data_IF_916923652837
#
_entry.id   IF_916923652837
#
_cell.length_a   1.000
_cell.length_b   1.000
_cell.length_c   1.000
_cell.angle_alpha   90.00
_cell.angle_beta   90.00
_cell.angle_gamma   90.00
#
_symmetry.space_group_name_H-M   'P 1'
#
loop_
_entity.id
_entity.type
_entity.pdbx_description
1 polymer ?
#
# COMPACT_ATOMS: atom_id res chain seq x y z
N UNK A 1 -30.53 -5.53 -14.36
CA UNK A 1 -30.89 -4.44 -13.54
C UNK A 1 -31.03 -5.08 -12.07
N UNK A 2 -30.09 -5.03 -11.05
CA UNK A 2 -30.11 -5.42 -9.97
C UNK A 2 -30.97 -4.75 -8.81
N UNK A 3 -31.38 -4.41 -8.34
CA UNK A 3 -32.51 -4.11 -7.10
C UNK A 3 -32.10 -4.51 -5.59
N UNK A 4 -31.51 -4.16 -4.88
CA UNK A 4 -30.93 -4.24 -3.81
C UNK A 4 -31.39 -3.43 -2.54
N UNK A 5 -31.90 -3.86 -1.29
CA UNK A 5 -32.88 -3.42 -0.32
C UNK A 5 -31.80 -3.13 0.72
N UNK A 6 -30.41 -2.26 1.10
CA UNK A 6 -30.33 -2.25 2.16
C UNK A 6 -31.15 -1.74 3.62
N UNK A 7 -30.78 -2.26 4.77
CA UNK A 7 -31.61 -2.04 5.90
C UNK A 7 -30.21 -1.17 7.03
N UNK A 8 -31.71 -0.20 6.98
CA UNK A 8 -30.18 1.22 7.62
C UNK A 8 -30.34 1.38 8.76
N UNK A 9 -30.69 0.48 10.19
CA UNK A 9 -30.95 0.93 11.65
C UNK A 9 -32.11 -0.33 11.99
N UNK A 10 -31.27 -0.44 12.95
CA UNK A 10 -32.63 -1.87 14.17
C UNK A 10 -33.21 -0.90 14.57
N UNK A 11 -33.95 0.32 14.98
CA UNK A 11 -34.87 0.92 15.31
C UNK A 11 -35.97 1.53 14.63
N UNK A 12 -35.68 2.11 13.71
CA UNK A 12 -36.59 2.86 12.74
C UNK A 12 -37.63 1.82 11.19
N UNK A 13 -39.19 1.88 11.58
CA UNK A 13 -40.16 1.37 10.26
C UNK A 13 -38.90 1.55 9.00
N UNK A 14 -38.98 0.25 8.24
CA UNK A 14 -37.72 0.10 7.26
C UNK A 14 -38.27 1.08 5.96
N UNK A 15 -37.64 1.95 5.61
CA UNK A 15 -37.70 2.33 4.31
C UNK A 15 -36.68 2.09 3.75
N UNK A 16 -36.42 0.70 2.49
CA UNK A 16 -35.86 0.32 2.46
C UNK A 16 -35.72 1.31 0.66
N UNK A 17 -33.62 1.84 0.96
CA UNK A 17 -33.40 2.28 0.01
C UNK A 17 -32.96 1.57 -1.19
N UNK A 18 -33.95 1.75 -1.85
CA UNK A 18 -33.99 1.24 -3.33
C UNK A 18 -32.97 1.47 -4.18
N UNK A 19 -31.70 0.78 -4.69
CA UNK A 19 -30.86 1.23 -5.63
C UNK A 19 -30.94 0.25 -7.03
N UNK A 20 -31.18 0.74 -8.37
CA UNK A 20 -31.37 0.18 -9.45
C UNK A 20 -29.77 0.45 -10.00
N UNK A 21 -28.82 -0.35 -10.20
CA UNK A 21 -27.61 -0.38 -10.30
C UNK A 21 -27.88 -1.04 -11.84
N UNK A 22 -27.18 -0.87 -13.03
CA UNK A 22 -26.73 -1.61 -13.79
C UNK A 22 -25.33 -2.58 -13.82
N UNK A 23 -25.64 -3.86 -13.47
CA UNK A 23 -24.82 -5.00 -13.56
C UNK A 23 -23.13 -4.78 -14.41
N UNK A 24 -23.25 -4.15 -15.57
CA UNK A 24 -21.84 -3.94 -16.19
C UNK A 24 -21.14 -3.12 -15.31
N UNK A 25 -21.36 -2.16 -14.51
CA UNK A 25 -20.79 -1.30 -14.05
C UNK A 25 -20.05 -2.20 -12.71
N UNK A 26 -20.35 -2.43 -12.15
CA UNK A 26 -19.78 -3.68 -11.30
C UNK A 26 -18.25 -4.71 -12.05
N UNK A 27 -18.22 -4.43 -13.76
CA UNK A 27 -17.29 -5.31 -14.25
C UNK A 27 -16.09 -4.30 -14.25
N UNK A 28 -16.27 -2.95 -13.94
CA UNK A 28 -15.21 -1.87 -14.08
C UNK A 28 -14.89 -1.31 -13.05
N UNK A 29 -15.02 -2.24 -11.64
CA UNK A 29 -14.76 -2.39 -10.31
C UNK A 29 -13.68 -3.59 -9.91
N UNK A 30 -12.22 -3.26 -9.70
CA UNK A 30 -11.44 -4.59 -9.31
C UNK A 30 -12.10 -6.00 -8.58
N UNK A 31 -11.82 -6.71 -9.19
CA UNK A 31 -12.37 -7.70 -9.01
C UNK A 31 -13.75 -7.95 -8.85
N UNK A 32 -14.85 -7.15 -10.17
CA UNK A 32 -16.19 -7.18 -10.13
C UNK A 32 -16.91 -6.85 -8.81
N UNK A 33 -16.28 -6.04 -7.87
CA UNK A 33 -16.77 -5.65 -6.39
C UNK A 33 -18.22 -4.92 -6.73
N UNK A 34 -18.92 -5.59 -5.92
CA UNK A 34 -20.35 -4.90 -5.41
C UNK A 34 -20.15 -3.44 -4.87
N UNK A 35 -21.00 -2.36 -5.18
CA UNK A 35 -20.83 -1.15 -4.80
C UNK A 35 -21.87 -0.75 -5.08
N UNK A 36 -22.58 -0.58 -3.87
CA UNK A 36 -24.35 0.12 -3.52
C UNK A 36 -24.42 1.32 -3.25
N UNK A 37 -23.89 2.36 -3.92
CA UNK A 37 -23.73 3.71 -4.37
C UNK A 37 -23.30 4.03 -5.90
N UNK A 38 -24.19 4.93 -6.61
CA UNK A 38 -24.40 5.64 -7.44
C UNK A 38 -23.27 7.02 -7.33
N UNK A 39 -23.45 7.34 -6.25
CA UNK A 39 -22.39 8.14 -6.36
C UNK A 39 -20.60 7.66 -5.99
N UNK A 40 -20.27 5.88 -5.34
CA UNK A 40 -18.97 5.76 -5.21
C UNK A 40 -18.87 5.28 -6.81
N UNK A 41 -19.84 4.65 -7.33
CA UNK A 41 -19.43 4.22 -8.82
C UNK A 41 -19.11 5.22 -9.69
N UNK A 42 -19.54 5.98 -9.64
CA UNK A 42 -19.45 7.53 -10.78
C UNK A 42 -18.23 8.43 -10.21
N UNK A 43 -18.23 8.45 -8.81
CA UNK A 43 -16.75 8.71 -8.83
C UNK A 43 -15.56 8.18 -8.69
N UNK A 44 -15.37 6.84 -8.66
CA UNK A 44 -15.00 5.76 -9.24
C UNK A 44 -14.36 5.81 -10.92
N UNK A 45 -15.37 5.88 -11.32
CA UNK A 45 -15.12 5.53 -13.37
C UNK A 45 -14.58 6.86 -13.55
N UNK A 46 -14.88 8.20 -12.65
CA UNK A 46 -14.53 9.38 -13.02
C UNK A 46 -12.40 9.21 -13.00
N UNK A 47 -12.72 8.82 -11.39
CA UNK A 47 -11.03 8.64 -11.37
C UNK A 47 -10.48 7.43 -12.24
N UNK A 48 -10.76 6.54 -12.37
CA UNK A 48 -10.29 5.52 -13.83
C UNK A 48 -10.23 5.60 -15.11
N UNK A 49 -11.14 6.21 -15.36
CA UNK A 49 -11.78 6.32 -16.70
C UNK A 49 -10.58 7.10 -17.93
N UNK A 50 -9.42 7.75 -17.30
CA UNK A 50 -8.34 8.53 -18.18
C UNK A 50 -7.50 7.58 -17.42
N UNK A 51 -6.78 6.98 -16.35
CA UNK A 51 -6.17 6.55 -15.71
C UNK A 51 -5.29 5.47 -15.91
N UNK A 52 -4.09 5.24 -15.81
CA UNK A 52 -3.66 3.57 -15.36
C UNK A 52 -3.56 3.04 -13.74
N UNK A 53 -3.84 1.72 -13.50
CA UNK A 53 -3.29 1.43 -12.45
C UNK A 53 -1.89 1.18 -12.35
N UNK A 54 -1.53 1.25 -11.33
CA UNK A 54 0.00 1.03 -10.67
C UNK A 54 0.56 -0.51 -11.29
N UNK A 55 -0.14 -1.67 -11.03
CA UNK A 55 0.25 -3.03 -11.79
C UNK A 55 0.63 -2.50 -12.96
N UNK A 56 0.03 -1.61 -14.31
CA UNK A 56 0.25 -1.96 -15.55
C UNK A 56 1.30 -0.91 -15.64
N UNK A 57 2.22 -0.45 -14.49
CA UNK A 57 3.49 -0.22 -15.05
C UNK A 57 4.45 -0.73 -14.95
N UNK A 58 5.78 -0.70 -15.69
CA UNK A 58 7.15 -1.16 -15.30
C UNK A 58 8.13 -1.00 -13.83
N UNK A 59 6.61 -0.52 -12.54
CA UNK A 59 7.21 -0.23 -11.55
C UNK A 59 7.58 -1.57 -10.97
N UNK A 60 8.56 -1.29 -10.16
CA UNK A 60 8.95 -2.52 -8.97
C UNK A 60 8.55 -2.69 -7.82
N UNK A 61 8.01 -3.68 -7.57
CA UNK A 61 6.97 -3.57 -6.44
C UNK A 61 7.71 -4.55 -5.38
N UNK A 62 8.59 -4.49 -4.17
CA UNK A 62 8.97 -5.80 -3.40
C UNK A 62 8.30 -5.31 -2.24
N UNK A 63 7.90 -6.60 -0.98
CA UNK A 63 8.41 -6.03 0.74
C UNK A 63 9.37 -5.59 0.73
N UNK A 64 9.96 -6.01 1.91
CA UNK A 64 11.02 -5.83 2.78
C UNK A 64 11.52 -6.71 3.33
N UNK A 65 12.61 -6.88 4.11
CA UNK A 65 13.18 -8.10 4.50
C UNK A 65 12.69 -9.02 5.30
N UNK A 66 12.22 -10.09 4.91
CA UNK A 66 12.04 -11.31 5.79
C UNK A 66 12.75 -11.96 6.49
N UNK A 67 12.60 -12.14 7.41
CA UNK A 67 13.80 -12.67 8.82
C UNK A 67 13.18 -13.41 9.35
N UNK A 68 14.06 -14.42 10.19
CA UNK A 68 13.00 -15.39 11.46
C UNK A 68 13.76 -14.73 12.42
N UNK A 69 15.09 -14.58 12.98
CA UNK A 69 14.58 -13.97 14.35
C UNK A 69 15.09 -12.82 14.50
N UNK A 70 14.43 -11.86 15.20
CA UNK A 70 14.56 -10.69 15.51
C UNK A 70 16.25 -10.48 16.21
N UNK A 71 16.01 -11.13 17.42
CA UNK A 71 17.37 -10.88 18.05
C UNK A 71 18.60 -11.18 17.30
N UNK A 72 18.63 -12.01 16.12
CA UNK A 72 20.17 -12.14 15.11
C UNK A 72 19.88 -11.51 14.69
N UNK A 73 19.07 -10.77 13.77
CA UNK A 73 19.38 -9.87 12.99
C UNK A 73 19.29 -8.53 13.09
N UNK A 74 18.38 -7.77 14.46
CA UNK A 74 18.66 -6.54 14.51
C UNK A 74 19.51 -6.48 15.57
N UNK A 75 20.16 -5.32 15.60
CA UNK A 75 20.93 -4.58 16.35
C UNK A 75 21.05 -3.27 16.75
N UNK A 76 20.95 -2.06 17.33
CA UNK A 76 21.36 -0.45 18.07
C UNK A 76 22.18 -0.27 17.44
N UNK A 77 23.41 -0.82 17.26
CA UNK A 77 24.79 -0.59 16.78
C UNK A 77 25.17 -0.87 15.21
N UNK A 78 25.78 -0.17 14.77
CA UNK A 78 26.12 -0.95 13.64
C UNK A 78 27.85 -1.64 13.93
N UNK A 79 27.81 -2.74 13.98
CA UNK A 79 28.95 -3.44 14.11
C UNK A 79 29.83 -4.38 13.43
N UNK A 80 29.42 -4.32 11.92
CA UNK A 80 30.45 -3.91 10.68
C UNK A 80 29.99 -3.63 9.68
N UNK A 81 30.63 -3.92 8.15
CA UNK A 81 29.91 -3.58 6.96
C UNK A 81 29.00 -4.34 6.48
N UNK A 82 28.52 -5.61 6.99
CA UNK A 82 27.43 -6.27 6.74
C UNK A 82 25.91 -5.93 7.63
N UNK A 83 26.32 -4.74 8.38
CA UNK A 83 24.79 -3.81 9.30
C UNK A 83 24.77 -2.75 8.23
N UNK A 84 23.10 -2.74 7.63
CA UNK A 84 22.21 -1.98 7.43
C UNK A 84 21.73 -1.07 8.11
N UNK A 85 21.38 0.58 7.81
CA UNK A 85 20.35 1.48 8.92
C UNK A 85 18.82 0.54 8.08
N UNK A 86 17.93 0.28 9.13
CA UNK A 86 16.52 -0.45 8.63
C UNK A 86 15.46 0.45 9.25
N UNK A 87 14.68 0.60 8.24
CA UNK A 87 13.26 1.09 8.54
C UNK A 87 12.36 0.03 8.52
N UNK A 88 11.34 0.54 9.39
CA UNK A 88 9.85 -0.26 10.01
C UNK A 88 8.64 0.49 9.57
N UNK A 89 7.86 0.08 9.34
CA UNK A 89 6.44 0.60 9.18
C UNK A 89 6.10 1.85 10.56
N UNK A 90 6.42 1.28 11.51
CA UNK A 90 6.24 2.51 12.48
C UNK A 90 7.24 3.69 12.61
N UNK A 91 8.34 3.92 11.96
CA UNK A 91 9.68 4.26 11.93
C UNK A 91 8.88 5.92 10.45
N UNK A 92 7.97 6.34 10.38
CA UNK A 92 7.99 7.07 8.94
C UNK A 92 6.08 7.35 9.09
N UNK A 93 5.97 8.43 8.75
CA UNK A 93 4.64 9.35 8.72
C UNK A 93 4.44 9.76 7.05
N UNK A 94 3.37 10.15 6.97
CA UNK A 94 3.13 10.32 5.44
C UNK A 94 4.17 11.75 4.99
N UNK A 95 4.87 12.06 3.94
CA UNK A 95 6.08 12.80 3.59
C UNK A 95 6.78 12.77 4.18
N UNK A 96 7.01 12.34 5.70
CA UNK A 96 8.49 12.22 6.85
C UNK A 96 9.21 11.49 5.98
N UNK A 97 10.63 12.53 6.14
CA UNK A 97 12.22 11.91 6.06
C UNK A 97 11.84 10.32 6.88
N UNK A 98 12.84 9.11 5.91
CA UNK A 98 13.10 7.60 6.76
C UNK A 98 13.84 8.25 7.72
N UNK A 99 13.37 7.45 9.42
CA UNK A 99 14.17 7.50 10.37
C UNK A 99 15.15 6.05 10.61
N UNK A 100 16.29 5.47 10.74
CA UNK A 100 16.28 4.33 11.31
C UNK A 100 16.52 4.65 12.95
N UNK A 101 16.09 3.05 13.06
CA UNK A 101 15.88 3.10 14.60
C UNK A 101 16.80 2.24 14.89
N UNK A 102 17.54 1.25 13.99
CA UNK A 102 18.23 -0.29 14.62
C UNK A 102 19.04 -0.61 13.03
N UNK A 103 20.04 -1.23 12.87
CA UNK A 103 20.59 -1.74 12.01
C UNK A 103 20.38 -3.43 12.09
N UNK A 104 20.47 -3.89 10.55
CA UNK A 104 19.92 -5.37 9.67
C UNK A 104 21.19 -6.00 9.80
N UNK A 105 21.70 -6.89 10.09
CA UNK A 105 22.46 -8.03 9.54
C UNK A 105 21.90 -8.40 8.21
N UNK A 106 22.64 -8.04 7.28
CA UNK A 106 22.17 -8.73 5.33
C UNK A 106 22.98 -9.64 5.41
N UNK A 107 22.66 -10.50 5.65
CA UNK A 107 23.25 -11.67 4.77
C UNK A 107 22.25 -12.98 4.07
N UNK A 108 22.50 -12.67 2.89
CA UNK A 108 21.28 -13.26 1.84
C UNK A 108 20.99 -14.55 1.98
N UNK A 109 21.78 -15.81 2.20
CA UNK A 109 21.71 -16.88 2.22
C UNK A 109 21.27 -17.32 3.96
N UNK A 110 20.96 -16.66 4.83
CA UNK A 110 19.91 -16.41 6.30
C UNK A 110 18.87 -15.89 6.38
N UNK A 111 18.38 -14.72 5.17
CA UNK A 111 17.15 -14.74 5.02
C UNK A 111 15.94 -15.28 4.34
N UNK A 112 14.90 -15.29 4.89
CA UNK A 112 13.69 -15.74 4.40
C UNK A 112 13.03 -15.66 2.89
N UNK A 113 13.34 -14.08 2.47
CA UNK A 113 13.44 -13.56 1.31
C UNK A 113 13.59 -13.01 1.20
N UNK A 114 13.27 -11.69 -0.09
CA UNK A 114 13.81 -10.31 -0.17
C UNK A 114 15.19 -10.51 0.27
N UNK A 115 16.57 -11.46 -0.18
CA UNK A 115 17.76 -11.32 0.22
C UNK A 115 18.55 -11.02 -1.28
N UNK A 116 17.46 -9.82 -2.31
CA UNK A 116 18.32 -8.97 -3.35
C UNK A 116 18.98 -8.07 -2.58
N UNK A 117 20.08 -7.38 -2.49
CA UNK A 117 20.70 -5.87 -1.62
C UNK A 117 20.39 -4.73 -2.99
N UNK A 118 20.21 -5.41 -4.32
CA UNK A 118 20.34 -4.32 -5.28
C UNK A 118 18.73 -3.60 -5.01
N UNK A 119 17.88 -4.09 -4.71
CA UNK A 119 16.56 -3.74 -4.34
C UNK A 119 16.61 -2.54 -2.99
N UNK A 120 17.74 -2.61 -2.43
CA UNK A 120 17.63 -1.60 -1.08
C UNK A 120 18.18 -0.44 -1.40
N UNK A 121 19.61 -0.52 -2.18
CA UNK A 121 20.16 0.27 -2.93
C UNK A 121 20.28 1.53 -4.31
N UNK A 122 19.09 1.48 -4.54
CA UNK A 122 18.55 2.05 -5.61
C UNK A 122 18.73 3.31 -4.67
N UNK A 123 19.28 4.20 -5.61
CA UNK A 123 18.83 5.67 -5.67
C UNK A 123 17.62 6.16 -4.73
N UNK A 124 16.84 6.37 -5.33
CA UNK A 124 15.89 6.93 -4.70
C UNK A 124 14.22 5.53 -4.92
N UNK A 125 13.05 5.95 -3.83
CA UNK A 125 12.18 4.62 -4.24
C UNK A 125 10.88 5.19 -2.88
N UNK A 126 10.44 4.65 -3.01
CA UNK A 126 8.88 5.08 -2.11
C UNK A 126 8.72 4.06 -1.07
N UNK A 127 8.83 3.91 0.17
CA UNK A 127 8.78 3.18 1.14
C UNK A 127 6.81 3.17 1.57
N UNK A 128 6.46 2.34 1.41
CA UNK A 128 5.02 1.98 1.66
C UNK A 128 4.71 1.14 2.81
N UNK A 129 3.93 2.11 4.05
CA UNK A 129 3.82 1.10 5.26
C UNK A 129 3.19 0.09 5.38
N UNK A 130 2.61 -1.04 5.19
CA UNK A 130 2.45 -2.74 5.08
C UNK A 130 1.12 -2.74 6.55
N UNK A 131 1.59 -3.05 7.51
CA UNK A 131 0.96 -2.57 8.78
C UNK A 131 0.22 -1.51 9.23
N UNK A 132 -1.02 -1.11 8.31
CA UNK A 132 -1.76 0.14 8.62
C UNK A 132 -3.41 -0.11 7.57
N UNK A 133 -4.29 -0.20 8.79
CA UNK A 133 -6.04 0.13 7.45
C UNK A 133 -5.96 1.27 6.90
N UNK A 134 -4.83 2.05 5.95
CA UNK A 134 -5.02 3.17 5.50
C UNK A 134 -3.31 3.48 4.58
N UNK A 135 -2.92 4.17 3.46
CA UNK A 135 -2.39 4.10 2.99
C UNK A 135 -0.87 5.46 3.69
N UNK A 136 0.22 4.89 3.52
CA UNK A 136 0.90 5.65 4.69
C UNK A 136 2.34 5.32 3.80
N UNK A 137 2.79 6.16 3.11
CA UNK A 137 4.07 6.10 2.12
C UNK A 137 5.32 7.65 2.91
N UNK A 138 6.38 7.03 2.21
CA UNK A 138 7.46 8.21 2.27
C UNK A 138 8.64 7.87 1.61
N UNK A 139 9.59 8.97 1.14
CA UNK A 139 10.28 9.02 -0.09
C UNK A 139 11.91 8.99 1.03
N UNK A 140 12.16 7.63 0.11
CA UNK A 140 14.29 7.77 0.50
C UNK A 140 14.97 7.75 -0.71
N UNK A 141 15.74 8.66 -0.23
CA UNK A 141 17.26 8.45 -0.92
C UNK A 141 18.32 8.23 0.09
N UNK A 142 18.31 7.98 1.01
CA UNK A 142 19.17 7.37 1.31
C UNK A 142 19.63 5.93 1.70
N UNK A 143 18.85 5.48 0.70
CA UNK A 143 19.12 4.04 0.57
C UNK A 143 19.31 2.91 1.67
N UNK A 144 17.74 3.30 2.66
CA UNK A 144 17.77 2.42 3.43
C UNK A 144 16.80 0.96 3.34
N UNK A 145 17.56 0.18 3.79
CA UNK A 145 16.83 -1.09 4.10
C UNK A 145 15.49 -1.24 4.99
N UNK A 146 14.32 -1.46 4.55
CA UNK A 146 13.43 -2.18 4.99
C UNK A 146 12.58 -3.41 5.48
N UNK A 147 11.89 -3.41 6.50
CA UNK A 147 11.25 -4.83 6.79
C UNK A 147 10.16 -5.26 6.40
N UNK A 148 9.88 -6.42 6.65
CA UNK A 148 8.17 -7.11 5.98
C UNK A 148 7.09 -5.68 6.18
N UNK A 149 7.31 -5.09 7.47
CA UNK A 149 6.29 -4.30 7.87
C UNK A 149 6.20 -2.89 6.88
N UNK A 150 7.07 -2.92 5.70
CA UNK A 150 6.88 -2.39 4.19
C UNK A 150 6.78 -2.79 3.13
N UNK A 151 6.52 -1.92 2.00
CA UNK A 151 6.67 -2.67 0.49
C UNK A 151 7.71 -1.53 0.28
N UNK A 152 8.20 -1.86 -0.89
CA UNK A 152 9.45 -0.56 -1.77
C UNK A 152 8.63 -0.36 -3.08
N UNK A 153 8.52 0.60 -3.73
CA UNK A 153 8.06 0.76 -5.19
C UNK A 153 9.19 1.70 -5.74
N UNK A 154 10.13 1.38 -6.56
CA UNK A 154 11.21 2.05 -7.90
C UNK A 154 11.19 1.66 -9.14
N UNK A 155 12.47 1.90 -9.71
CA UNK A 155 11.87 1.80 -11.32
C UNK A 155 11.04 2.66 -11.61
N UNK A 156 10.64 3.93 -11.31
CA UNK A 156 9.62 4.52 -11.89
C UNK A 156 10.08 5.08 -12.75
N UNK A 157 9.77 4.87 -14.39
CA UNK A 157 10.05 5.57 -15.37
C UNK A 157 9.95 6.96 -15.43
N UNK A 158 10.54 7.37 -16.34
CA UNK A 158 10.98 9.09 -16.77
C UNK A 158 9.45 9.90 -16.95
N UNK A 159 8.24 9.22 -17.15
CA UNK A 159 7.27 10.08 -17.27
C UNK A 159 6.75 10.14 -15.86
N UNK A 160 7.19 9.70 -14.54
CA UNK A 160 6.68 9.29 -13.14
C UNK A 160 7.25 10.12 -12.32
N UNK A 161 7.43 10.60 -11.51
CA UNK A 161 8.59 11.16 -10.19
C UNK A 161 7.95 10.52 -9.68
N UNK A 162 9.25 10.08 -8.52
CA UNK A 162 8.45 9.68 -6.97
C UNK A 162 7.98 10.73 -6.17
N UNK A 163 7.95 11.58 -6.10
CA UNK A 163 7.52 12.98 -5.11
C UNK A 163 6.01 12.83 -6.07
N UNK A 164 5.97 12.94 -7.39
CA UNK A 164 4.26 12.87 -7.62
C UNK A 164 3.53 11.42 -7.18
N UNK A 165 4.39 10.56 -6.87
CA UNK A 165 3.44 9.28 -6.60
C UNK A 165 3.50 9.61 -5.50
N UNK A 166 4.06 9.85 -4.41
CA UNK A 166 4.15 9.77 -3.23
C UNK A 166 2.94 10.53 -3.12
N UNK A 167 2.74 11.88 -3.63
CA UNK A 167 1.91 12.81 -3.23
C UNK A 167 0.61 11.72 -3.43
N UNK A 168 0.15 11.60 -4.68
CA UNK A 168 -0.72 10.87 -5.35
C UNK A 168 -1.26 9.53 -4.02
N UNK A 169 -0.22 8.21 -3.65
CA UNK A 169 -0.49 7.40 -2.55
C UNK A 169 -1.12 8.04 -0.93
N UNK A 170 -0.54 9.23 -0.42
CA UNK A 170 -1.01 9.96 0.65
C UNK A 170 -2.20 10.07 0.52
N UNK A 171 -2.33 10.76 -0.94
CA UNK A 171 -3.63 11.65 -0.88
C UNK A 171 -5.13 11.13 -0.48
N UNK A 172 -5.77 12.35 0.24
CA UNK A 172 -7.11 11.83 0.70
C UNK A 172 -8.19 10.78 -0.42
N UNK A 173 -7.89 11.41 -1.55
CA UNK A 173 -8.76 10.67 -2.56
C UNK A 173 -8.19 9.09 -2.86
N UNK A 174 -6.87 8.81 -3.02
CA UNK A 174 -6.22 7.47 -3.59
C UNK A 174 -6.58 6.65 -2.13
N UNK A 175 -6.88 6.92 -1.04
CA UNK A 175 -6.88 6.33 0.41
C UNK A 175 -8.54 6.26 0.35
N UNK A 176 -9.62 6.96 0.16
CA UNK A 176 -10.57 6.57 -0.17
C UNK A 176 -10.98 5.50 -1.15
N UNK A 177 -10.43 5.75 -2.33
CA UNK A 177 -10.20 4.18 -2.92
C UNK A 177 -9.84 3.26 -2.73
N UNK A 178 -8.90 2.90 -2.38
CA UNK A 178 -8.15 2.04 -1.05
C UNK A 178 -8.76 1.24 -0.71
N UNK A 179 -9.93 2.14 0.76
CA UNK A 179 -11.00 1.67 1.13
C UNK A 179 -12.53 0.82 0.57
N UNK A 180 -12.50 1.07 -0.71
CA UNK A 180 -13.85 0.97 -1.53
C UNK A 180 -13.35 -0.57 -2.07
N UNK A 181 -11.95 -0.43 -2.40
CA UNK A 181 -10.89 -1.81 -3.12
C UNK A 181 -10.94 -2.96 -1.67
N UNK A 182 -10.68 -2.22 -0.36
CA UNK A 182 -10.02 -3.05 0.66
C UNK A 182 -10.63 -2.48 1.63
N UNK A 183 -11.62 -3.04 2.48
CA UNK A 183 -12.43 -2.55 3.87
C UNK A 183 -11.59 -3.10 4.59
N UNK A 184 -9.96 -2.41 5.41
CA UNK A 184 -9.26 -2.69 6.29
C UNK A 184 -9.81 -1.94 7.66
N UNK A 185 -10.90 -1.34 7.73
CA UNK A 185 -11.36 -0.52 8.53
C UNK A 185 -12.02 -1.52 9.87
N UNK A 186 -11.35 -1.21 11.31
CA UNK A 186 -12.02 -1.90 11.98
C UNK A 186 -11.86 -3.37 12.53
N UNK A 187 -10.55 -3.50 11.43
CA UNK A 187 -10.17 -4.66 11.48
C UNK A 187 -8.52 -4.80 12.64
N UNK A 188 -8.44 -5.50 13.86
CA UNK A 188 -7.36 -6.03 14.31
C UNK A 188 -5.98 -5.64 13.82
N UNK A 189 -5.71 -6.18 12.75
CA UNK A 189 -4.48 -6.40 12.07
C UNK A 189 -4.45 -6.03 10.75
N UNK A 190 -5.40 -4.96 10.41
CA UNK A 190 -5.41 -4.22 8.97
C UNK A 190 -3.85 -4.16 8.23
N UNK A 191 -4.19 -4.61 6.84
CA UNK A 191 -2.62 -4.66 5.89
C UNK A 191 -2.81 -3.80 4.91
N UNK A 192 -2.06 -3.33 4.14
CA UNK A 192 -1.66 -2.45 3.00
C UNK A 192 -0.78 -3.83 2.32
N UNK A 193 -1.80 -4.44 1.12
CA UNK A 193 -0.95 -5.59 0.64
C UNK A 193 -1.04 -5.27 -0.73
N UNK A 194 0.57 -5.91 -1.64
CA UNK A 194 1.25 -5.26 -2.58
C UNK A 194 -0.29 -5.53 -3.90
N UNK A 195 -0.82 -6.88 -3.54
CA UNK A 195 -1.93 -7.26 -4.50
C UNK A 195 -2.74 -6.43 -4.84
N UNK A 196 -3.35 -5.46 -3.58
CA UNK A 196 -4.10 -4.63 -3.63
C UNK A 196 -3.94 -2.96 -3.98
N UNK A 197 -2.58 -2.76 -3.65
CA UNK A 197 -1.51 -1.58 -4.25
C UNK A 197 -1.91 -0.84 -5.34
N UNK A 198 -1.43 -2.58 -6.15
CA UNK A 198 -1.25 -2.35 -7.82
C UNK A 198 -3.25 -2.47 -8.50
N UNK A 199 -3.95 -2.39 -7.75
CA UNK A 199 -4.82 -1.91 -8.31
C UNK A 199 -5.57 -0.62 -8.31
N UNK A 200 -4.47 0.35 -7.92
CA UNK A 200 -4.83 1.67 -7.81
C UNK A 200 -3.84 2.50 -8.68
#
# INVERSE_FOLDING_TARGET
TTSLNLISDETKFFVPNKFEINQKEFKRLPDNKFLFSDTLILLWNKCFENSDYLGNKNFKFYQGIVRGDNKRFLNDKRLDERYYPIVRGRNFYKYTPTLYEKYVLFEPELLHSNSNKSMFNVKEKLIIRQTSNHLVATYDDNQMFSLDSTHILFDISDKYNHKYLLALINSKLLNFLYQIIVPEIGKAFSQVKGVNLKKL
#
